data_IF_598601845955
#
_entry.id   IF_598601845955
#
_cell.length_a   1.000
_cell.length_b   1.000
_cell.length_c   1.000
_cell.angle_alpha   90.00
_cell.angle_beta   90.00
_cell.angle_gamma   90.00
#
_symmetry.space_group_name_H-M   'P 1'
#
loop_
_entity.id
_entity.type
_entity.pdbx_description
1 polymer ?
#
# COMPACT_ATOMS: atom_id res chain seq x y z
N UNK A 1 53.34 -7.90 4.04
CA UNK A 1 53.06 -8.12 4.79
C UNK A 1 52.01 -6.87 5.62
N UNK A 2 50.02 -7.35 5.94
CA UNK A 2 50.24 -9.10 6.36
C UNK A 2 49.01 -8.82 5.94
N UNK A 3 48.45 -10.29 5.34
CA UNK A 3 47.24 -10.67 4.89
C UNK A 3 46.37 -11.17 6.58
N UNK A 4 45.06 -10.59 6.38
CA UNK A 4 44.22 -11.41 7.98
C UNK A 4 42.81 -11.81 7.13
N UNK A 5 42.91 -13.44 6.78
CA UNK A 5 41.78 -14.28 6.29
C UNK A 5 40.57 -13.90 7.23
N UNK A 6 39.11 -13.93 6.56
CA UNK A 6 38.47 -14.48 7.45
C UNK A 6 37.43 -15.59 7.27
N UNK A 7 37.49 -16.42 8.00
CA UNK A 7 36.74 -18.07 8.01
C UNK A 7 35.73 -18.37 7.55
N UNK A 8 34.61 -18.75 6.29
CA UNK A 8 33.46 -19.29 5.95
C UNK A 8 32.58 -19.89 6.89
N UNK A 9 31.42 -19.87 7.36
CA UNK A 9 30.97 -20.36 7.99
C UNK A 9 29.74 -20.95 7.20
N UNK A 10 28.92 -22.33 6.68
CA UNK A 10 28.13 -22.78 6.07
C UNK A 10 27.85 -23.54 7.08
N UNK A 11 26.64 -23.37 7.23
CA UNK A 11 25.62 -25.09 7.88
C UNK A 11 24.31 -24.97 7.12
N UNK A 12 23.96 -25.67 6.30
CA UNK A 12 23.00 -26.17 5.69
C UNK A 12 21.95 -26.65 6.53
N UNK A 13 20.63 -26.78 7.27
CA UNK A 13 19.87 -27.34 7.52
C UNK A 13 18.66 -27.48 6.45
N UNK A 14 18.58 -28.83 6.33
CA UNK A 14 17.23 -29.25 5.93
C UNK A 14 16.07 -29.84 6.38
N UNK A 15 14.91 -29.58 5.99
CA UNK A 15 13.92 -30.32 6.58
C UNK A 15 13.13 -30.80 5.90
N UNK A 16 12.33 -31.81 5.49
CA UNK A 16 11.72 -32.56 4.55
C UNK A 16 10.20 -32.10 4.72
N UNK A 17 9.80 -32.19 3.10
CA UNK A 17 8.17 -31.92 3.38
C UNK A 17 7.55 -33.12 3.03
N UNK A 18 6.44 -33.28 3.57
CA UNK A 18 5.36 -34.22 3.33
C UNK A 18 4.01 -33.77 2.84
N UNK A 19 3.33 -34.28 1.67
CA UNK A 19 1.73 -33.06 1.61
C UNK A 19 0.50 -33.54 1.77
N UNK A 20 -0.50 -32.92 1.68
CA UNK A 20 -1.84 -33.40 1.27
C UNK A 20 -2.72 -32.33 0.91
N UNK A 21 -3.84 -33.14 -0.13
CA UNK A 21 -4.29 -32.34 -1.56
C UNK A 21 -5.49 -31.03 -1.49
N UNK A 22 -5.52 -30.57 -2.61
CA UNK A 22 -6.61 -29.44 -3.01
C UNK A 22 -6.94 -29.88 -4.64
N UNK A 23 -8.20 -29.43 -4.69
CA UNK A 23 -8.90 -29.91 -5.75
C UNK A 23 -9.02 -28.27 -6.64
N UNK A 24 -9.46 -28.41 -7.69
CA UNK A 24 -9.51 -27.46 -8.72
C UNK A 24 -10.89 -26.84 -8.92
N UNK A 25 -10.85 -25.86 -9.61
CA UNK A 25 -11.00 -24.91 -10.78
C UNK A 25 -10.87 -23.25 -10.06
N UNK A 26 -11.05 -22.20 -11.88
CA UNK A 26 -10.15 -22.15 -13.20
C UNK A 26 -10.66 -22.00 -13.86
N UNK A 27 -10.97 -20.60 -13.88
CA UNK A 27 -11.47 -19.76 -15.08
C UNK A 27 -10.81 -18.19 -15.59
N UNK A 28 -10.84 -17.88 -16.58
CA UNK A 28 -10.14 -16.37 -16.85
C UNK A 28 -11.32 -15.49 -17.92
N UNK A 29 -11.02 -14.24 -18.09
CA UNK A 29 -9.85 -14.10 -18.94
C UNK A 29 -9.93 -11.86 -19.77
N UNK A 30 -9.07 -11.36 -18.82
CA UNK A 30 -8.48 -10.37 -19.77
C UNK A 30 -9.01 -8.96 -20.42
N UNK A 31 -8.73 -8.04 -20.76
CA UNK A 31 -8.35 -6.54 -20.56
C UNK A 31 -9.11 -5.05 -21.24
N UNK A 32 -8.27 -4.10 -20.29
CA UNK A 32 -8.76 -2.95 -21.55
C UNK A 32 -8.06 -1.49 -21.29
N UNK A 33 -8.15 -0.67 -21.50
CA UNK A 33 -7.22 0.48 -20.99
C UNK A 33 -7.30 2.11 -21.90
N UNK A 34 -7.46 3.43 -21.73
CA UNK A 34 -7.04 4.28 -22.61
C UNK A 34 -7.25 6.10 -21.97
N UNK A 35 -6.52 6.67 -21.11
CA UNK A 35 -5.78 8.42 -21.45
C UNK A 35 -6.97 9.78 -21.44
N UNK A 36 -6.54 10.32 -21.14
CA UNK A 36 -6.15 11.54 -20.40
C UNK A 36 -6.60 13.11 -21.21
N UNK A 37 -7.23 14.27 -21.15
CA UNK A 37 -6.61 15.29 -21.16
C UNK A 37 -7.30 16.26 -20.02
N UNK A 38 -6.67 17.82 -20.69
CA UNK A 38 -6.07 18.90 -19.60
C UNK A 38 -7.25 20.15 -19.16
N UNK A 39 -7.27 21.39 -18.87
CA UNK A 39 -5.69 21.72 -18.03
C UNK A 39 -6.38 22.67 -16.76
N UNK A 40 -5.58 23.74 -16.22
CA UNK A 40 -5.17 24.46 -15.00
C UNK A 40 -5.88 26.07 -15.50
N UNK A 41 -6.52 25.98 -14.37
CA UNK A 41 -7.04 27.57 -13.97
C UNK A 41 -7.87 27.88 -12.85
N UNK A 42 -7.94 27.00 -12.08
CA UNK A 42 -9.03 27.45 -10.74
C UNK A 42 -8.60 28.46 -9.64
N UNK A 43 -7.14 27.36 -9.07
CA UNK A 43 -6.58 27.61 -7.64
C UNK A 43 -6.54 29.32 -7.24
N UNK A 44 -6.51 30.01 -8.17
CA UNK A 44 -6.08 31.53 -7.76
C UNK A 44 -7.21 32.19 -6.61
N UNK A 45 -8.48 31.80 -7.22
CA UNK A 45 -9.64 32.15 -6.58
C UNK A 45 -10.23 31.62 -5.50
N UNK A 46 -9.53 30.31 -5.10
CA UNK A 46 -9.95 29.60 -3.40
C UNK A 46 -9.17 30.70 -2.50
N UNK A 47 -8.12 30.62 -2.14
CA UNK A 47 -7.61 31.52 -1.04
C UNK A 47 -8.14 32.68 -1.10
N UNK A 48 -8.52 33.05 -1.66
CA UNK A 48 -9.59 34.37 -1.24
C UNK A 48 -10.91 34.49 -0.45
N UNK A 49 -11.79 32.98 -0.85
CA UNK A 49 -12.88 32.78 -0.34
C UNK A 49 -12.97 31.74 0.80
N UNK A 50 -11.87 30.97 0.93
CA UNK A 50 -11.70 30.42 2.76
C UNK A 50 -11.39 31.51 4.08
N UNK A 51 -11.67 32.80 3.59
CA UNK A 51 -11.00 33.20 4.98
C UNK A 51 -12.56 34.62 5.32
N UNK A 52 -13.23 34.85 4.70
CA UNK A 52 -14.57 35.15 5.14
C UNK A 52 -15.13 34.12 4.60
N UNK A 53 -16.01 33.93 6.08
CA UNK A 53 -16.76 32.87 6.49
C UNK A 53 -18.16 33.17 5.87
N UNK A 54 -18.57 32.48 4.51
CA UNK A 54 -19.27 32.35 4.34
C UNK A 54 -19.58 31.27 3.65
N UNK A 55 -20.93 30.68 3.91
CA UNK A 55 -21.32 28.64 3.70
C UNK A 55 -21.53 28.49 2.39
N UNK A 56 -20.73 27.27 2.76
CA UNK A 56 -21.21 26.50 1.66
C UNK A 56 -22.11 26.67 0.16
N UNK A 57 -21.09 27.20 -0.67
CA UNK A 57 -20.84 26.84 -2.04
C UNK A 57 -19.49 27.45 -2.68
N UNK A 58 -18.99 26.54 -3.87
CA UNK A 58 -18.00 26.56 -4.37
C UNK A 58 -16.31 26.15 -4.08
N UNK A 59 -17.03 24.76 -3.28
CA UNK A 59 -15.15 24.32 -3.08
C UNK A 59 -15.39 22.92 -3.98
N UNK A 60 -14.59 22.47 -5.02
CA UNK A 60 -14.75 21.09 -5.42
C UNK A 60 -15.51 19.87 -4.80
N UNK A 61 -15.83 19.71 -5.96
CA UNK A 61 -17.03 18.45 -5.50
C UNK A 61 -16.41 17.12 -4.84
N UNK A 62 -15.67 16.53 -4.62
CA UNK A 62 -14.21 15.74 -4.13
C UNK A 62 -13.71 16.36 -2.94
N UNK A 63 -14.02 17.82 -2.91
CA UNK A 63 -13.60 17.81 -1.05
C UNK A 63 -14.73 17.85 -0.28
N UNK A 64 -15.78 17.75 -0.83
CA UNK A 64 -17.34 17.81 -0.16
C UNK A 64 -17.45 16.65 0.85
N UNK A 65 -16.78 15.67 0.29
CA UNK A 65 -16.72 14.02 0.99
C UNK A 65 -15.85 14.15 1.77
N UNK A 66 -14.91 14.91 2.47
CA UNK A 66 -14.36 14.99 3.90
C UNK A 66 -15.07 15.54 5.21
N UNK A 67 -16.38 16.74 4.73
CA UNK A 67 -16.41 17.45 5.92
C UNK A 67 -18.06 16.44 5.71
N UNK A 68 -18.60 16.15 6.24
CA UNK A 68 -20.12 15.25 6.30
C UNK A 68 -21.13 15.33 7.89
N UNK A 69 -21.59 15.95 8.18
CA UNK A 69 -22.34 15.90 9.30
C UNK A 69 -22.44 14.65 10.44
N UNK A 70 -22.10 15.46 11.47
CA UNK A 70 -22.21 14.62 13.28
C UNK A 70 -23.20 13.75 13.60
N UNK A 71 -25.07 14.02 12.36
CA UNK A 71 -26.09 12.99 13.22
C UNK A 71 -26.08 11.73 12.73
N UNK A 72 -25.25 10.94 13.39
CA UNK A 72 -25.44 9.55 13.18
C UNK A 72 -25.72 8.76 14.54
N UNK A 73 -27.07 8.26 14.28
CA UNK A 73 -27.21 7.07 15.95
C UNK A 73 -26.59 5.39 15.43
N UNK A 74 -27.07 4.48 16.23
CA UNK A 74 -26.98 3.02 15.78
C UNK A 74 -27.70 2.77 14.31
N UNK A 75 -26.78 1.99 13.18
CA UNK A 75 -27.18 1.08 12.20
C UNK A 75 -27.73 1.95 11.59
N UNK A 76 -27.93 2.33 10.39
CA UNK A 76 -28.53 2.66 8.64
C UNK A 76 -28.78 1.10 8.64
N UNK A 77 -29.92 1.10 8.53
CA UNK A 77 -30.37 -0.66 7.07
C UNK A 77 -29.74 -0.40 6.19
N UNK A 78 -29.63 0.67 5.85
CA UNK A 78 -28.95 0.46 4.42
C UNK A 78 -27.26 0.23 3.91
N UNK A 79 -26.40 -0.10 5.47
CA UNK A 79 -25.14 -0.30 5.08
C UNK A 79 -25.59 -1.98 5.50
N UNK A 80 -26.58 -2.43 6.04
CA UNK A 80 -26.89 -4.04 6.31
C UNK A 80 -27.00 -4.36 4.86
N UNK A 81 -27.93 -4.21 4.58
CA UNK A 81 -27.90 -4.72 3.29
C UNK A 81 -26.83 -4.63 1.46
N UNK A 82 -26.22 -3.37 1.92
CA UNK A 82 -25.21 -2.97 0.82
C UNK A 82 -24.25 -4.30 0.44
N UNK A 83 -24.61 -4.15 -1.31
CA UNK A 83 -24.00 -5.25 -2.41
C UNK A 83 -22.46 -4.65 -2.90
N UNK A 84 -21.32 -4.82 -2.82
CA UNK A 84 -20.84 -3.81 -3.51
C UNK A 84 -20.45 -4.44 -4.91
N UNK A 85 -20.35 -3.46 -6.12
CA UNK A 85 -20.48 -4.19 -7.48
C UNK A 85 -19.44 -3.84 -7.57
N UNK A 86 -18.21 -4.35 -7.79
CA UNK A 86 -17.03 -4.64 -7.99
C UNK A 86 -16.14 -5.67 -9.39
N UNK A 87 -17.75 -6.39 -9.46
CA UNK A 87 -17.74 -7.34 -10.36
C UNK A 87 -16.90 -8.91 -10.56
N UNK A 88 -16.02 -8.97 -9.67
CA UNK A 88 -15.31 -10.10 -9.25
C UNK A 88 -15.95 -10.40 -7.86
N UNK A 89 -16.42 -12.04 -7.83
CA UNK A 89 -17.59 -12.42 -6.67
C UNK A 89 -16.59 -12.54 -5.46
N UNK A 90 -15.27 -12.91 -5.48
CA UNK A 90 -14.66 -13.31 -4.20
C UNK A 90 -14.12 -11.82 -3.72
N UNK A 91 -13.61 -11.17 -4.62
CA UNK A 91 -13.34 -9.64 -4.06
C UNK A 91 -14.67 -8.74 -3.38
N UNK A 92 -16.09 -9.19 -4.49
CA UNK A 92 -17.62 -8.89 -3.81
C UNK A 92 -17.34 -9.58 -2.20
N UNK A 93 -17.09 -10.25 -2.13
CA UNK A 93 -17.35 -11.04 -0.34
C UNK A 93 -16.61 -10.56 0.02
N UNK A 94 -15.27 -10.15 0.01
CA UNK A 94 -14.42 -9.89 0.78
C UNK A 94 -14.61 -8.37 1.44
N UNK A 95 -15.22 -7.53 0.07
CA UNK A 95 -15.68 -6.52 0.42
C UNK A 95 -16.95 -5.97 1.89
N UNK A 96 -17.84 -7.26 1.38
CA UNK A 96 -19.02 -7.13 2.15
C UNK A 96 -18.41 -7.71 3.58
N UNK A 97 -17.45 -8.97 3.57
CA UNK A 97 -17.07 -8.98 4.89
C UNK A 97 -16.06 -7.64 5.76
N UNK A 98 -15.87 -7.03 4.95
CA UNK A 98 -15.21 -5.89 5.94
C UNK A 98 -15.99 -4.93 6.25
N UNK A 99 -17.59 -4.80 5.98
CA UNK A 99 -18.52 -3.72 6.02
C UNK A 99 -18.87 -4.63 7.21
N UNK A 100 -19.13 -6.19 7.02
CA UNK A 100 -19.57 -6.80 8.49
C UNK A 100 -18.93 -6.82 9.37
N UNK A 101 -17.13 -6.75 9.69
CA UNK A 101 -16.49 -6.94 10.29
C UNK A 101 -16.75 -6.36 11.46
N UNK A 102 -16.54 -6.08 12.78
CA UNK A 102 -16.88 -5.84 14.50
C UNK A 102 -16.49 -3.77 13.93
N UNK A 103 -16.83 -3.41 14.60
CA UNK A 103 -16.64 -1.80 14.63
C UNK A 103 -16.97 -1.52 15.88
N UNK A 104 -16.05 -2.01 16.81
CA UNK A 104 -15.70 -2.05 18.18
C UNK A 104 -15.67 -0.27 18.38
N UNK A 105 -15.47 0.41 19.77
CA UNK A 105 -15.04 1.24 20.10
C UNK A 105 -14.27 1.16 20.96
N UNK A 106 -13.21 1.96 21.24
CA UNK A 106 -11.79 2.29 21.80
C UNK A 106 -11.68 0.96 22.66
N UNK A 107 -12.28 1.33 23.89
CA UNK A 107 -12.41 0.59 25.19
C UNK A 107 -12.81 -0.83 25.08
N UNK A 108 -13.40 -1.00 24.23
CA UNK A 108 -13.94 -2.39 24.26
C UNK A 108 -13.20 -3.20 22.98
N UNK A 109 -12.37 -2.68 22.49
CA UNK A 109 -10.92 -2.98 21.38
C UNK A 109 -9.92 -3.20 22.35
N UNK A 110 -9.91 -2.53 23.07
CA UNK A 110 -8.55 -2.61 24.23
C UNK A 110 -8.44 -3.51 24.92
N UNK A 111 -9.65 -4.00 25.46
CA UNK A 111 -9.98 -5.02 26.23
C UNK A 111 -9.39 -6.21 26.02
N UNK A 112 -10.35 -6.55 24.48
CA UNK A 112 -9.69 -7.64 23.54
C UNK A 112 -8.10 -7.40 23.50
N UNK A 113 -7.56 -6.92 23.01
CA UNK A 113 -6.54 -6.33 22.60
C UNK A 113 -5.08 -6.30 23.65
N UNK A 114 -5.43 -6.34 24.75
CA UNK A 114 -4.91 -6.54 25.78
C UNK A 114 -5.16 -7.74 26.81
N UNK A 115 -5.86 -8.99 26.15
CA UNK A 115 -6.57 -10.09 26.06
C UNK A 115 -5.40 -11.16 26.69
N UNK A 116 -5.08 -11.99 27.80
CA UNK A 116 -3.80 -13.52 27.18
C UNK A 116 -4.29 -13.54 25.97
N UNK A 117 -3.00 -13.89 25.38
CA UNK A 117 -2.69 -14.38 23.90
C UNK A 117 -2.83 -13.77 22.87
N UNK A 118 -3.43 -12.33 22.90
CA UNK A 118 -3.27 -11.54 21.62
C UNK A 118 -2.41 -10.50 21.98
N UNK A 119 -2.37 -9.48 22.35
CA UNK A 119 -1.08 -8.70 22.14
C UNK A 119 -0.88 -7.61 23.61
N UNK A 120 0.34 -8.63 24.30
CA UNK A 120 0.27 -8.06 26.03
C UNK A 120 1.22 -7.05 25.26
N UNK A 121 0.72 -5.78 26.82
CA UNK A 121 1.30 -4.28 26.53
C UNK A 121 2.21 -4.23 27.11
N UNK A 122 3.13 -4.62 27.83
CA UNK A 122 4.39 -5.03 27.83
C UNK A 122 5.66 -5.35 27.01
N UNK A 123 5.10 -6.13 26.31
CA UNK A 123 5.48 -6.50 24.91
C UNK A 123 5.24 -5.69 23.60
N UNK A 124 3.94 -5.05 23.51
CA UNK A 124 3.47 -4.44 22.08
C UNK A 124 4.29 -2.27 22.49
N UNK A 125 4.69 -2.20 23.99
CA UNK A 125 4.91 -1.59 24.17
C UNK A 125 6.20 -0.87 23.84
N UNK A 126 7.22 -1.96 23.73
CA UNK A 126 8.30 -2.37 23.40
C UNK A 126 8.73 -2.84 21.77
N UNK A 127 7.93 -3.32 21.04
CA UNK A 127 7.79 -3.44 19.96
C UNK A 127 7.52 -2.89 18.82
N UNK A 128 6.08 -1.66 19.16
CA UNK A 128 5.97 -0.35 18.24
C UNK A 128 6.81 0.24 18.21
N UNK A 129 6.31 0.97 16.57
CA UNK A 129 7.33 2.17 16.09
C UNK A 129 6.72 3.65 17.25
N UNK A 130 8.51 3.91 18.36
CA UNK A 130 7.65 4.74 19.31
C UNK A 130 7.04 6.07 18.65
N UNK A 131 7.80 6.59 17.32
CA UNK A 131 7.69 8.03 16.93
C UNK A 131 6.18 7.84 16.70
N UNK A 132 5.41 6.48 16.01
CA UNK A 132 3.74 6.31 15.58
C UNK A 132 2.98 6.60 16.81
N UNK A 133 3.72 5.60 17.80
CA UNK A 133 2.71 5.60 19.07
C UNK A 133 2.83 6.73 19.90
N UNK A 134 3.67 7.64 19.82
CA UNK A 134 3.98 8.63 20.46
C UNK A 134 3.38 10.04 19.59
N UNK A 135 2.96 10.24 18.77
CA UNK A 135 2.59 11.13 17.59
C UNK A 135 1.20 10.82 17.36
N UNK A 136 0.62 9.49 17.10
CA UNK A 136 -0.84 9.33 16.59
C UNK A 136 -1.59 8.69 18.13
N UNK A 137 -0.77 8.07 19.29
CA UNK A 137 -1.68 7.46 20.01
C UNK A 137 -2.61 8.05 20.70
N UNK A 138 -2.22 9.48 20.76
CA UNK A 138 -3.57 10.20 21.34
C UNK A 138 -4.96 10.75 20.45
N UNK A 139 -4.65 10.57 19.18
CA UNK A 139 -6.05 10.71 18.41
C UNK A 139 -6.28 8.90 18.22
N UNK A 140 -5.61 8.03 17.71
CA UNK A 140 -6.10 6.84 17.82
C UNK A 140 -7.32 6.70 19.12
N UNK A 141 -7.36 7.15 19.91
CA UNK A 141 -8.16 7.00 21.29
C UNK A 141 -9.66 7.84 21.01
N UNK A 142 -9.44 8.35 19.74
CA UNK A 142 -10.50 9.49 19.56
C UNK A 142 -11.64 9.23 18.35
N UNK A 143 -10.94 8.32 17.71
CA UNK A 143 -11.95 7.64 16.25
C UNK A 143 -12.71 6.83 16.70
N UNK A 144 -13.93 7.29 16.56
CA UNK A 144 -15.03 6.70 16.93
C UNK A 144 -15.66 5.40 15.71
N UNK A 145 -16.70 4.86 16.42
CA UNK A 145 -16.92 3.56 15.25
C UNK A 145 -17.65 4.06 14.13
N UNK A 146 -17.81 5.09 14.24
CA UNK A 146 -19.63 5.95 12.91
C UNK A 146 -17.87 6.24 11.88
N UNK A 147 -16.67 6.98 12.25
CA UNK A 147 -15.86 7.18 11.28
C UNK A 147 -15.10 5.79 10.65
N UNK A 148 -14.88 5.30 11.35
CA UNK A 148 -14.86 3.34 10.75
C UNK A 148 -15.63 3.48 9.72
N UNK A 149 -16.68 2.98 10.27
CA UNK A 149 -17.66 2.91 9.25
C UNK A 149 -17.87 3.46 8.02
N UNK A 150 -17.91 5.11 8.33
CA UNK A 150 -17.57 6.07 6.79
C UNK A 150 -16.77 5.35 6.43
N UNK A 151 -15.21 5.24 6.77
CA UNK A 151 -14.06 4.73 6.69
C UNK A 151 -13.78 3.65 5.82
N UNK A 152 -14.64 2.47 5.86
CA UNK A 152 -14.48 1.38 5.34
C UNK A 152 -15.48 1.77 4.22
N UNK A 153 -16.55 2.14 4.17
CA UNK A 153 -17.48 2.91 2.90
C UNK A 153 -16.86 3.01 1.95
N UNK A 154 -16.06 4.28 2.42
CA UNK A 154 -15.50 5.22 1.35
C UNK A 154 -13.90 4.43 0.50
N UNK A 155 -13.59 3.44 1.50
CA UNK A 155 -12.73 2.15 0.81
C UNK A 155 -13.54 1.27 -0.41
N UNK A 156 -14.89 1.00 -0.21
CA UNK A 156 -15.44 -0.13 -1.24
C UNK A 156 -15.72 0.62 -1.86
N UNK A 157 -16.43 1.99 -1.82
CA UNK A 157 -17.05 2.87 -2.74
C UNK A 157 -16.01 3.09 -3.87
N UNK A 158 -14.86 3.65 -3.48
CA UNK A 158 -13.62 3.62 -4.41
C UNK A 158 -13.37 2.95 -5.33
N UNK A 159 -13.38 1.08 -4.45
CA UNK A 159 -12.64 -0.12 -5.97
C UNK A 159 -14.43 -0.27 -6.46
N UNK A 160 -15.55 0.09 -6.31
CA UNK A 160 -17.01 0.13 -6.33
C UNK A 160 -17.07 0.89 -7.76
N UNK A 161 -16.60 2.51 -7.79
CA UNK A 161 -16.27 3.41 -8.63
C UNK A 161 -15.37 3.22 -10.05
N UNK A 162 -14.33 2.65 -9.60
CA UNK A 162 -13.52 1.79 -10.70
C UNK A 162 -13.86 0.87 -11.45
N UNK A 163 -14.39 -0.03 -11.09
CA UNK A 163 -15.10 -1.65 -11.48
C UNK A 163 -16.54 -0.82 -12.42
N UNK A 164 -17.48 0.32 -11.75
CA UNK A 164 -18.18 1.07 -12.53
C UNK A 164 -17.90 1.81 -13.83
N UNK A 165 -16.35 2.58 -13.61
CA UNK A 165 -15.92 3.07 -14.57
C UNK A 165 -15.39 2.38 -15.94
N UNK A 166 -15.30 1.06 -15.63
CA UNK A 166 -14.94 0.05 -17.01
C UNK A 166 -13.53 -0.02 -16.57
N UNK A 167 -13.19 0.25 -15.22
CA UNK A 167 -11.48 -0.43 -14.78
C UNK A 167 -11.30 -1.37 -13.81
N UNK A 168 -9.96 -2.27 -14.01
CA UNK A 168 -9.64 -3.31 -13.64
C UNK A 168 -9.51 -3.04 -12.03
N UNK A 169 -10.23 -3.60 -11.51
CA UNK A 169 -10.21 -3.52 -9.88
C UNK A 169 -8.86 -4.90 -9.53
N UNK A 170 -9.08 -5.95 -9.86
CA UNK A 170 -8.28 -6.97 -9.96
C UNK A 170 -6.89 -6.95 -10.87
N UNK A 171 -6.07 -6.22 -10.71
CA UNK A 171 -4.34 -6.14 -11.68
C UNK A 171 -4.88 -5.31 -12.92
N UNK A 172 -4.02 -5.74 -13.61
CA UNK A 172 -4.22 -5.18 -15.14
C UNK A 172 -3.36 -5.99 -16.24
N UNK A 173 -4.82 -7.25 -16.53
CA UNK A 173 -3.97 -7.94 -17.37
C UNK A 173 -3.44 -7.53 -18.57
N UNK A 174 -2.29 -8.00 -19.20
CA UNK A 174 -1.33 -7.94 -19.97
C UNK A 174 -0.39 -7.18 -19.90
N UNK A 175 -0.33 -6.52 -18.70
CA UNK A 175 0.83 -5.16 -18.48
C UNK A 175 1.78 -6.07 -17.69
N UNK A 176 2.04 -7.51 -17.53
CA UNK A 176 3.33 -7.80 -17.43
C UNK A 176 4.33 -7.59 -15.95
N UNK A 177 5.41 -8.64 -16.49
CA UNK A 177 6.09 -7.88 -15.14
C UNK A 177 6.82 -7.21 -15.02
N UNK A 178 7.22 -6.28 -14.22
CA UNK A 178 8.38 -5.59 -13.38
C UNK A 178 8.23 -5.04 -12.28
N UNK A 179 9.21 -4.13 -12.14
CA UNK A 179 10.10 -3.18 -10.73
C UNK A 179 9.42 -1.88 -10.92
N UNK A 180 8.83 -1.76 -9.49
CA UNK A 180 8.38 -0.64 -9.28
C UNK A 180 9.16 0.09 -8.16
N UNK A 181 9.80 1.47 -8.07
CA UNK A 181 10.61 2.25 -7.42
C UNK A 181 9.96 3.53 -6.87
N UNK A 182 10.32 4.18 -5.91
CA UNK A 182 9.84 5.27 -5.38
C UNK A 182 11.15 6.53 -5.56
N UNK A 183 11.14 7.33 -5.94
CA UNK A 183 12.42 8.46 -5.49
C UNK A 183 11.70 9.97 -5.52
N UNK A 184 12.72 10.87 -5.19
CA UNK A 184 12.56 12.01 -5.22
C UNK A 184 13.23 13.23 -4.37
N UNK A 185 14.42 12.95 -4.15
CA UNK A 185 15.26 13.53 -3.75
C UNK A 185 16.32 13.34 -3.97
N UNK A 186 17.63 14.31 -3.93
CA UNK A 186 19.06 13.86 -4.69
C UNK A 186 19.43 12.71 -4.34
N UNK A 187 19.62 11.97 -2.59
CA UNK A 187 20.17 11.24 -2.25
C UNK A 187 19.07 9.89 -3.03
N UNK A 188 18.25 10.28 -2.61
CA UNK A 188 17.15 8.73 -3.24
C UNK A 188 17.48 8.40 -4.57
N UNK A 189 17.51 9.58 -5.63
CA UNK A 189 17.86 9.20 -6.98
C UNK A 189 19.31 8.68 -6.87
N UNK A 190 20.31 9.17 -6.34
CA UNK A 190 21.50 8.61 -6.49
C UNK A 190 21.31 6.90 -6.04
N UNK A 191 21.22 6.34 -5.51
CA UNK A 191 20.57 5.15 -4.65
C UNK A 191 19.74 4.52 -5.69
N UNK A 192 18.90 4.77 -6.55
CA UNK A 192 18.26 4.34 -7.57
C UNK A 192 19.03 4.10 -8.65
N UNK A 193 19.82 5.11 -9.08
CA UNK A 193 21.07 5.22 -9.69
C UNK A 193 22.02 3.84 -9.69
N UNK A 194 22.22 3.70 -8.52
CA UNK A 194 23.24 2.62 -8.39
C UNK A 194 22.41 0.86 -8.02
N UNK A 195 21.04 1.05 -7.88
CA UNK A 195 20.19 -0.07 -8.01
C UNK A 195 19.70 -0.79 -8.94
N UNK A 196 19.85 0.12 -9.80
CA UNK A 196 19.48 0.03 -11.73
C UNK A 196 20.76 -0.51 -12.01
N UNK A 197 21.51 0.38 -11.97
CA UNK A 197 23.84 -0.63 -12.43
C UNK A 197 23.01 -1.95 -11.88
N UNK A 198 23.08 -2.20 -10.57
CA UNK A 198 23.14 -3.57 -9.91
C UNK A 198 22.35 -4.40 -11.07
N UNK A 199 21.19 -4.10 -10.92
CA UNK A 199 20.16 -4.79 -11.51
C UNK A 199 21.03 -4.97 -13.01
N UNK A 200 21.21 -4.24 -13.75
CA UNK A 200 21.79 -4.12 -15.33
C UNK A 200 23.03 -4.52 -15.60
N UNK A 201 23.71 -4.42 -14.90
CA UNK A 201 25.38 -4.61 -15.13
C UNK A 201 25.77 -5.89 -14.37
N UNK A 202 25.53 -6.25 -12.96
CA UNK A 202 25.83 -7.42 -12.41
C UNK A 202 25.02 -8.48 -12.67
N UNK A 203 23.53 -8.09 -12.53
CA UNK A 203 22.07 -9.43 -12.58
C UNK A 203 21.94 -9.69 -13.69
N UNK A 204 22.13 -9.08 -14.56
CA UNK A 204 21.71 -8.92 -16.07
C UNK A 204 20.02 -9.24 -16.32
N UNK A 205 19.35 -8.56 -15.06
CA UNK A 205 18.02 -8.46 -15.00
C UNK A 205 17.19 -7.80 -16.30
N UNK A 206 16.43 -8.40 -16.81
CA UNK A 206 15.57 -7.98 -17.65
C UNK A 206 14.46 -7.82 -18.00
N UNK A 207 13.76 -6.98 -16.67
CA UNK A 207 12.23 -7.08 -15.65
C UNK A 207 12.64 -5.23 -16.42
N UNK A 208 11.73 -4.49 -16.97
CA UNK A 208 11.94 -3.41 -16.79
C UNK A 208 11.07 -2.32 -15.90
N UNK A 209 11.70 -1.64 -15.54
CA UNK A 209 11.91 -0.88 -14.21
C UNK A 209 10.45 0.77 -14.76
N UNK A 210 9.94 1.08 -13.13
CA UNK A 210 9.29 2.54 -13.42
C UNK A 210 9.40 2.79 -12.08
N UNK A 211 10.02 4.41 -12.57
CA UNK A 211 10.22 5.03 -11.07
C UNK A 211 9.46 5.95 -11.12
N UNK A 212 8.78 6.05 -10.00
CA UNK A 212 7.64 7.14 -9.77
C UNK A 212 8.32 8.21 -8.68
N UNK A 213 7.70 9.62 -8.96
CA UNK A 213 8.33 10.96 -8.14
C UNK A 213 6.84 11.56 -7.93
N UNK A 214 6.74 12.72 -7.13
CA UNK A 214 6.44 13.88 -7.56
C UNK A 214 6.53 14.30 -8.54
N UNK A 215 5.55 15.70 -9.19
CA UNK A 215 5.79 16.47 -10.01
C UNK A 215 7.35 17.35 -9.85
N UNK A 216 8.08 17.47 -10.70
CA UNK A 216 9.27 18.28 -10.33
C UNK A 216 9.80 17.65 -9.41
N UNK A 217 10.29 16.50 -8.89
CA UNK A 217 11.10 15.79 -7.85
C UNK A 217 12.50 15.18 -8.99
N UNK A 218 12.23 15.26 -10.32
CA UNK A 218 13.55 14.25 -10.60
C UNK A 218 13.39 15.29 -12.04
N UNK A 219 14.07 16.50 -12.01
CA UNK A 219 13.96 17.35 -13.23
C UNK A 219 15.30 17.37 -13.89
N UNK A 220 16.77 16.41 -12.89
CA UNK A 220 18.28 16.76 -13.60
C UNK A 220 18.13 15.68 -15.06
N UNK A 221 18.07 16.63 -15.95
CA UNK A 221 18.31 15.80 -17.56
C UNK A 221 19.30 14.62 -17.25
N UNK A 222 20.70 15.23 -16.85
CA UNK A 222 21.63 13.59 -16.85
C UNK A 222 21.12 12.17 -16.07
N UNK A 223 20.96 13.04 -15.00
CA UNK A 223 19.51 11.71 -13.88
C UNK A 223 18.74 11.55 -15.04
N UNK A 224 17.87 11.55 -15.78
CA UNK A 224 16.42 10.90 -16.39
C UNK A 224 17.67 10.56 -17.85
N UNK A 225 18.46 11.06 -18.18
CA UNK A 225 19.42 9.85 -19.31
C UNK A 225 19.78 8.79 -18.82
N UNK A 226 20.50 8.87 -17.86
CA UNK A 226 20.73 7.50 -17.12
C UNK A 226 20.45 6.67 -17.06
N UNK A 227 18.74 7.12 -16.39
CA UNK A 227 17.82 6.22 -16.33
C UNK A 227 17.17 5.53 -17.40
N UNK A 228 16.72 6.21 -18.27
CA UNK A 228 16.49 5.15 -19.75
C UNK A 228 17.95 4.60 -19.97
N UNK A 229 18.68 4.93 -19.96
CA UNK A 229 19.62 4.23 -20.77
C UNK A 229 20.05 2.81 -19.48
N UNK A 230 19.10 2.74 -18.49
CA UNK A 230 19.77 1.43 -17.76
C UNK A 230 18.28 1.11 -18.01
N UNK A 231 17.25 1.13 -18.79
CA UNK A 231 15.93 0.50 -19.31
C UNK A 231 14.63 0.75 -17.66
N UNK A 232 14.63 2.03 -17.27
CA UNK A 232 13.86 2.65 -16.28
C UNK A 232 13.63 3.77 -17.01
N UNK A 233 11.73 4.05 -16.71
CA UNK A 233 11.04 4.76 -17.38
C UNK A 233 10.84 5.87 -16.12
N UNK A 234 10.53 6.82 -15.85
CA UNK A 234 10.62 8.17 -14.91
C UNK A 234 8.75 8.55 -15.26
N UNK A 235 8.19 8.37 -14.15
CA UNK A 235 6.80 8.61 -14.42
C UNK A 235 6.78 9.95 -12.63
N UNK A 236 5.96 10.44 -13.04
CA UNK A 236 4.91 11.56 -12.54
C UNK A 236 4.27 11.33 -11.93
N UNK A 237 3.50 11.23 -10.85
CA UNK A 237 1.74 11.05 -10.26
C UNK A 237 1.25 12.10 -9.86
N UNK A 238 -0.02 12.44 -10.89
CA UNK A 238 -1.13 13.17 -11.22
C UNK A 238 -1.18 13.75 -9.67
N UNK A 239 -0.38 14.19 -8.48
CA UNK A 239 -0.78 15.02 -7.73
C UNK A 239 0.46 15.29 -7.04
N UNK A 240 0.57 16.43 -6.11
CA UNK A 240 1.52 17.27 -5.52
C UNK A 240 1.78 16.33 -4.41
N UNK A 241 3.32 16.74 -3.91
CA UNK A 241 3.84 16.49 -2.55
C UNK A 241 3.20 17.11 -1.27
N UNK A 242 2.72 16.11 -0.24
CA UNK A 242 2.30 16.54 0.55
C UNK A 242 2.83 17.83 1.76
N UNK A 243 2.74 18.39 2.02
CA UNK A 243 3.89 19.63 3.22
C UNK A 243 3.80 18.83 4.11
N UNK A 244 4.08 17.43 4.28
CA UNK A 244 4.45 17.04 5.83
C UNK A 244 5.82 16.29 5.29
N UNK A 245 6.50 15.91 6.42
CA UNK A 245 8.32 15.84 6.55
C UNK A 245 8.07 14.28 5.64
N UNK A 246 7.11 13.11 6.10
CA UNK A 246 7.29 11.60 5.37
C UNK A 246 6.10 11.72 4.43
N UNK A 247 6.55 11.67 3.25
CA UNK A 247 5.33 11.43 2.17
C UNK A 247 5.41 9.95 2.25
N UNK A 248 5.22 8.72 2.41
CA UNK A 248 5.27 7.47 2.50
C UNK A 248 4.30 7.02 1.29
N UNK A 249 3.21 7.55 2.09
CA UNK A 249 2.09 6.97 0.76
C UNK A 249 2.24 6.84 -0.55
N UNK A 250 3.51 7.97 -1.70
CA UNK A 250 3.60 7.61 -2.39
C UNK A 250 4.54 6.39 -2.77
N UNK A 251 4.45 5.58 -2.12
CA UNK A 251 4.84 3.79 -2.70
C UNK A 251 3.58 2.79 -2.92
N UNK A 252 2.55 3.48 -2.26
CA UNK A 252 1.09 2.54 -2.52
C UNK A 252 0.41 3.26 -3.98
N UNK A 253 0.87 4.70 -4.02
CA UNK A 253 0.52 5.43 -5.47
C UNK A 253 1.07 5.10 -6.28
N UNK A 254 2.53 4.67 -6.38
CA UNK A 254 3.31 4.64 -7.56
C UNK A 254 2.86 2.65 -8.33
N UNK A 255 2.60 2.06 -7.47
CA UNK A 255 2.22 0.60 -7.36
C UNK A 255 0.81 0.52 -7.85
N UNK A 256 0.15 1.41 -7.98
CA UNK A 256 -1.59 1.40 -8.13
C UNK A 256 -1.24 2.02 -9.85
N UNK A 257 -0.32 3.16 -10.36
CA UNK A 257 -0.24 4.29 -11.10
C UNK A 257 0.96 3.43 -12.53
N UNK A 258 1.20 2.25 -11.25
CA UNK A 258 2.17 1.13 -12.57
C UNK A 258 1.47 0.88 -13.64
N UNK A 259 1.94 0.26 -14.74
CA UNK A 259 1.43 -0.38 -16.06
C UNK A 259 2.00 -1.74 -15.53
N UNK A 260 2.22 -2.58 -15.07
CA UNK A 260 2.95 -3.53 -14.75
C UNK A 260 1.30 -4.06 -13.88
N UNK A 261 1.12 -5.42 -14.58
CA UNK A 261 -0.20 -6.48 -13.78
C UNK A 261 0.54 -7.12 -12.45
N UNK A 262 2.15 -7.78 -12.65
CA UNK A 262 2.58 -8.68 -11.45
C UNK A 262 4.01 -6.82 -11.03
N UNK A 263 3.72 -6.98 -10.10
CA UNK A 263 4.81 -5.87 -9.36
C UNK A 263 5.50 -6.28 -8.26
N UNK A 264 6.52 -5.99 -8.38
CA UNK A 264 7.99 -6.28 -7.58
C UNK A 264 8.06 -5.01 -7.35
N UNK A 265 7.73 -4.14 -6.07
CA UNK A 265 7.70 -3.49 -5.03
C UNK A 265 9.49 -2.91 -5.24
N UNK A 266 10.65 -1.92 -5.08
CA UNK A 266 11.62 -1.72 -4.40
C UNK A 266 11.68 -0.66 -4.01
N UNK A 267 12.37 -0.13 -2.61
CA UNK A 267 13.17 1.32 -1.95
C UNK A 267 14.50 1.42 -2.80
N UNK A 268 14.23 2.78 -2.77
CA UNK A 268 15.60 3.19 -3.29
C UNK A 268 16.86 3.26 -2.57
N UNK A 269 16.92 2.45 -1.47
CA UNK A 269 17.95 1.63 -0.36
C UNK A 269 17.79 0.51 -0.28
N UNK A 270 17.16 -0.73 -1.05
CA UNK A 270 17.21 -2.21 -1.48
C UNK A 270 17.96 -2.33 -2.35
N UNK A 271 18.72 -3.34 -2.03
CA UNK A 271 20.35 -3.77 -2.85
C UNK A 271 19.86 -5.06 -3.26
N UNK A 272 19.69 -5.51 -4.51
CA UNK A 272 19.24 -7.08 -4.67
C UNK A 272 20.25 -7.48 -5.35
N UNK A 273 20.52 -8.73 -4.29
CA UNK A 273 22.08 -9.53 -4.29
C UNK A 273 22.06 -10.52 -5.74
N UNK A 274 20.96 -10.70 -6.30
CA UNK A 274 20.93 -11.72 -7.47
C UNK A 274 19.58 -10.96 -8.21
N UNK A 275 19.44 -11.64 -9.52
CA UNK A 275 18.32 -11.21 -10.30
C UNK A 275 17.46 -11.73 -9.67
N UNK A 276 16.17 -10.41 -9.21
CA UNK A 276 14.74 -10.82 -8.60
C UNK A 276 13.65 -11.55 -9.80
N UNK A 277 13.79 -11.58 -10.77
CA UNK A 277 12.44 -12.34 -11.70
C UNK A 277 12.30 -13.38 -11.13
N UNK A 278 12.90 -14.65 -10.41
CA UNK A 278 12.07 -15.50 -9.94
C UNK A 278 11.05 -15.72 -8.50
N UNK A 279 11.06 -14.57 -7.79
CA UNK A 279 10.25 -14.01 -6.97
C UNK A 279 8.93 -13.94 -7.80
N UNK A 280 8.48 -13.60 -9.02
CA UNK A 280 7.29 -13.91 -9.61
C UNK A 280 6.77 -15.45 -9.90
N UNK A 281 8.15 -16.07 -9.78
CA UNK A 281 7.77 -18.10 -10.10
C UNK A 281 7.53 -18.71 -8.62
N UNK A 282 8.09 -18.19 -7.35
CA UNK A 282 8.12 -18.49 -6.21
C UNK A 282 6.58 -18.58 -5.76
N UNK A 283 6.77 -20.12 -4.80
CA UNK A 283 5.57 -20.70 -4.83
C UNK A 283 5.05 -19.68 -3.17
N UNK A 284 5.54 -19.06 -2.83
CA UNK A 284 5.02 -18.15 -2.05
C UNK A 284 4.00 -17.06 -3.07
N UNK A 285 4.14 -16.85 -3.95
CA UNK A 285 3.53 -16.08 -4.55
C UNK A 285 2.67 -16.17 -5.61
N UNK A 286 3.28 -17.59 -6.28
CA UNK A 286 2.25 -18.11 -7.19
C UNK A 286 2.25 -19.59 -6.96
N UNK A 287 1.85 -19.77 -5.98
CA UNK A 287 1.58 -21.14 -5.40
C UNK A 287 0.30 -21.50 -5.53
N UNK A 288 -0.51 -22.65 -5.76
CA UNK A 288 -1.81 -23.00 -5.60
C UNK A 288 -2.37 -22.50 -4.36
N UNK A 289 -3.55 -22.12 -4.87
CA UNK A 289 -4.19 -20.93 -2.79
C UNK A 289 -3.47 -19.68 -2.39
N UNK A 290 -2.55 -19.41 -3.07
CA UNK A 290 -1.61 -17.95 -2.52
C UNK A 290 -2.27 -16.82 -3.25
N UNK A 291 -2.69 -15.90 -2.00
CA UNK A 291 -3.01 -14.66 -2.58
C UNK A 291 -2.46 -14.16 -3.89
N UNK A 292 -1.66 -14.62 -4.38
CA UNK A 292 -0.82 -13.69 -5.83
C UNK A 292 -0.01 -12.09 -4.78
N UNK A 293 0.17 -12.46 -3.59
CA UNK A 293 1.10 -11.35 -2.98
C UNK A 293 1.41 -11.77 -1.76
N UNK A 294 3.06 -11.10 -1.67
CA UNK A 294 3.92 -11.41 -0.51
C UNK A 294 4.52 -10.23 -0.55
N UNK A 295 4.62 -10.22 0.90
CA UNK A 295 5.00 -8.92 1.89
C UNK A 295 6.05 -9.22 2.48
N UNK A 296 6.85 -8.04 3.08
CA UNK A 296 8.07 -9.00 4.47
C UNK A 296 7.42 -8.38 5.37
N UNK A 297 7.49 -8.99 6.29
CA UNK A 297 7.52 -8.18 8.01
C UNK A 297 8.46 -7.58 8.20
N UNK A 298 7.54 -6.41 9.26
CA UNK A 298 8.75 -5.30 9.72
C UNK A 298 9.58 -5.73 11.09
N UNK A 299 10.49 -5.51 11.71
CA UNK A 299 11.20 -5.53 12.40
C UNK A 299 10.23 -5.20 13.84
N UNK A 300 9.24 -4.31 13.96
CA UNK A 300 8.20 -3.61 14.77
C UNK A 300 6.83 -4.28 14.34
N UNK A 301 6.03 -3.91 15.41
CA UNK A 301 4.58 -4.28 15.58
C UNK A 301 3.53 -2.97 15.42
N UNK A 302 2.65 -3.62 15.09
CA UNK A 302 1.72 -1.93 15.13
C UNK A 302 0.75 -3.08 16.59
N UNK A 303 0.96 -1.52 17.26
CA UNK A 303 0.73 -1.49 18.45
C UNK A 303 -0.81 -1.79 19.08
N UNK A 304 -1.35 -2.68 19.74
CA UNK A 304 -2.85 -2.62 20.36
C UNK A 304 -3.65 -1.71 20.27
N UNK A 305 -3.11 -0.37 20.28
CA UNK A 305 -4.18 0.53 20.58
C UNK A 305 -4.31 1.15 18.93
N UNK A 306 -3.35 0.87 17.72
CA UNK A 306 -3.70 1.22 16.67
C UNK A 306 -4.75 1.12 15.89
N UNK A 307 -5.57 2.47 15.54
CA UNK A 307 -7.20 2.57 14.63
C UNK A 307 -6.63 1.40 13.76
N UNK A 308 -5.93 0.98 13.49
CA UNK A 308 -5.86 -0.22 12.11
C UNK A 308 -6.64 -1.59 12.61
N UNK A 309 -6.41 -2.09 13.67
CA UNK A 309 -7.36 -3.17 14.59
C UNK A 309 -9.08 -2.97 14.18
N UNK A 310 -9.38 -1.72 14.44
CA UNK A 310 -10.66 -1.22 14.65
C UNK A 310 -11.58 -1.28 13.15
N UNK A 311 -10.06 -0.37 12.56
CA UNK A 311 -10.86 -0.21 11.32
C UNK A 311 -10.63 -1.55 10.34
N UNK A 312 -9.95 -2.46 10.62
CA UNK A 312 -10.36 -4.00 9.89
C UNK A 312 -11.01 -4.84 10.61
N UNK A 313 -11.43 -4.75 11.84
CA UNK A 313 -12.53 -5.22 12.57
C UNK A 313 -11.96 -6.90 13.35
N UNK A 314 -10.63 -6.79 13.43
CA UNK A 314 -9.80 -8.14 13.81
C UNK A 314 -9.19 -7.37 14.92
N UNK A 315 -9.01 -8.70 16.27
CA UNK A 315 -7.93 -8.85 17.27
C UNK A 315 -6.97 -8.70 16.98
N UNK A 316 -5.92 -7.75 17.54
CA UNK A 316 -4.24 -7.72 17.72
C UNK A 316 -4.06 -8.73 18.13
N UNK A 317 -2.91 -9.96 17.40
CA UNK A 317 -2.49 -10.87 17.94
C UNK A 317 -1.33 -11.10 17.73
N UNK A 318 -0.51 -10.91 18.83
CA UNK A 318 1.57 -11.11 18.71
C UNK A 318 2.09 -11.82 17.42
N UNK A 319 0.95 -12.68 16.58
CA UNK A 319 1.66 -13.38 15.56
C UNK A 319 1.25 -12.69 14.27
N UNK A 320 0.13 -11.83 14.15
CA UNK A 320 0.48 -10.70 12.94
C UNK A 320 1.78 -9.77 13.47
N UNK A 321 2.17 -9.49 12.06
CA UNK A 321 3.32 -8.76 11.63
C UNK A 321 2.49 -6.98 11.03
N UNK A 322 3.11 -6.40 11.62
CA UNK A 322 3.31 -4.96 10.17
C UNK A 322 4.14 -5.44 9.04
N UNK A 323 3.81 -4.91 7.61
CA UNK A 323 4.31 -5.10 6.66
C UNK A 323 5.57 -3.98 6.61
N UNK A 324 6.81 -4.40 6.34
CA UNK A 324 7.85 -3.36 5.71
C UNK A 324 7.38 -2.87 4.85
N UNK A 325 7.47 -1.78 4.59
CA UNK A 325 6.95 -1.05 3.87
C UNK A 325 8.30 0.39 2.97
N UNK A 326 9.14 0.10 3.75
CA UNK A 326 10.53 0.39 3.37
C UNK A 326 11.26 1.68 4.27
#
# INVERSE_FOLDING_TARGET
MASKNFPSFHRRVSIPSLPIPIGMMGVRRSPGSVILVSLTLFCGVVFLLLRSGIGTALGPAWLSFLVYDDGYPRHNAEYATYVPRVGDPELQWRLRRLLDAPLQDYKTALVANEAPGACPRDIADRQAIRDQLRGQGSWWKTVRSSELAKRRMAMVKYLENIALSGGDVIGRPGGGRGIVMTGGNKDTTQRLLVTLRILRFEHRCKLPVEVFAFPGEIDDQDILFQMRALDATVRELPRQKLKKWKNFQIKADAIIASSFEEVLYLDSDNIPLRDPTYLFDSELYAGKGQPGAVFWPDITKDHGTNTIWRLMGKTCYHDDWELETG
#
